data_IF_414745259577
#
_entry.id   IF_414745259577
#
_cell.length_a   1.000
_cell.length_b   1.000
_cell.length_c   1.000
_cell.angle_alpha   90.00
_cell.angle_beta   90.00
_cell.angle_gamma   90.00
#
_symmetry.space_group_name_H-M   'P 1'
#
loop_
_entity.id
_entity.type
_entity.pdbx_description
1 polymer ?
#
# COMPACT_ATOMS: atom_id res chain seq x y z
N UNK A 1 57.89 -15.41 72.43
CA UNK A 1 58.02 -14.53 71.39
C UNK A 1 56.57 -14.86 70.85
N UNK A 2 56.04 -14.30 69.88
CA UNK A 2 54.48 -14.05 69.82
C UNK A 2 54.18 -14.30 67.89
N UNK A 3 53.00 -15.06 68.09
CA UNK A 3 52.36 -15.89 66.86
C UNK A 3 52.65 -15.70 65.68
N UNK A 4 51.81 -16.67 64.62
CA UNK A 4 51.49 -16.03 63.43
C UNK A 4 50.11 -16.27 62.92
N UNK A 5 49.23 -15.22 62.32
CA UNK A 5 47.99 -15.61 61.52
C UNK A 5 48.35 -15.56 60.15
N UNK A 6 47.88 -15.86 59.46
CA UNK A 6 46.85 -15.53 57.72
C UNK A 6 47.12 -16.77 56.85
N UNK A 7 45.44 -16.79 56.95
CA UNK A 7 44.65 -17.72 55.34
C UNK A 7 44.43 -16.90 54.61
N UNK A 8 44.91 -16.83 53.32
CA UNK A 8 44.11 -16.68 52.22
C UNK A 8 43.16 -17.28 51.28
N UNK A 9 41.99 -16.96 51.21
CA UNK A 9 41.05 -17.95 50.59
C UNK A 9 40.71 -17.58 48.76
N UNK A 10 41.24 -18.61 48.23
CA UNK A 10 40.84 -19.06 46.60
C UNK A 10 39.42 -18.47 46.11
N UNK A 11 39.17 -17.69 45.45
CA UNK A 11 37.91 -17.53 44.73
C UNK A 11 37.96 -18.56 43.34
N UNK A 12 37.06 -19.49 43.24
CA UNK A 12 36.72 -20.56 41.94
C UNK A 12 35.22 -19.95 41.51
N UNK A 13 35.52 -19.34 40.54
CA UNK A 13 34.21 -19.19 39.75
C UNK A 13 34.23 -20.11 38.13
N UNK A 14 32.76 -20.69 38.49
CA UNK A 14 32.63 -21.26 37.33
C UNK A 14 30.80 -21.59 36.34
N UNK A 15 30.81 -21.21 35.43
CA UNK A 15 29.63 -21.06 34.55
C UNK A 15 28.35 -21.76 34.71
N UNK A 16 27.19 -21.70 34.62
CA UNK A 16 26.24 -21.75 34.14
C UNK A 16 25.32 -21.55 33.01
N UNK A 17 25.08 -22.20 31.96
CA UNK A 17 24.41 -22.09 30.74
C UNK A 17 23.08 -21.43 30.46
N UNK A 18 22.57 -20.61 29.84
CA UNK A 18 21.15 -20.87 29.33
C UNK A 18 21.07 -20.28 27.75
N UNK A 19 20.58 -20.61 26.93
CA UNK A 19 19.98 -20.22 25.83
C UNK A 19 18.79 -19.40 25.66
N UNK A 20 18.47 -18.60 25.09
CA UNK A 20 18.37 -18.28 23.48
C UNK A 20 17.48 -17.40 23.23
N UNK A 21 17.70 -16.38 22.35
CA UNK A 21 16.44 -15.97 21.86
C UNK A 21 17.54 -14.82 20.88
N UNK A 22 17.08 -15.29 19.75
CA UNK A 22 17.63 -14.53 18.04
C UNK A 22 16.96 -13.21 17.83
N UNK A 23 17.96 -12.41 18.38
CA UNK A 23 17.53 -11.17 17.35
C UNK A 23 18.88 -11.10 16.19
N UNK A 24 17.77 -10.89 15.29
CA UNK A 24 18.85 -10.50 13.89
C UNK A 24 19.13 -8.67 14.01
N UNK A 25 20.35 -8.46 14.09
CA UNK A 25 20.78 -7.22 14.12
C UNK A 25 21.24 -7.87 12.96
N UNK A 26 20.83 -6.87 11.52
CA UNK A 26 20.99 -6.33 9.87
C UNK A 26 22.21 -5.15 10.62
N UNK A 27 23.48 -5.72 10.34
CA UNK A 27 24.91 -4.48 10.43
C UNK A 27 24.13 -4.11 8.73
N UNK A 28 23.67 -3.35 9.28
CA UNK A 28 24.04 -1.35 8.16
C UNK A 28 25.24 -1.30 7.80
N UNK A 29 25.91 -1.42 6.64
CA UNK A 29 27.41 -1.22 6.42
C UNK A 29 26.89 0.55 6.42
N UNK A 30 27.66 1.31 6.77
CA UNK A 30 28.07 2.40 6.40
C UNK A 30 28.25 2.52 4.58
N UNK A 31 27.09 3.01 3.80
CA UNK A 31 27.31 3.48 2.52
C UNK A 31 27.70 5.14 2.40
N UNK A 32 29.29 5.06 1.92
CA UNK A 32 29.32 6.66 2.13
C UNK A 32 28.28 7.08 1.10
N UNK A 33 27.85 8.35 1.11
CA UNK A 33 27.44 9.40 0.08
C UNK A 33 27.92 9.32 -1.24
N UNK A 34 28.44 9.72 -2.25
CA UNK A 34 28.84 10.26 -3.32
C UNK A 34 28.46 11.57 -3.51
N UNK A 35 29.10 12.36 -3.37
CA UNK A 35 29.28 13.81 -3.80
C UNK A 35 27.96 13.99 -4.73
N UNK A 36 26.81 14.63 -4.60
CA UNK A 36 26.27 15.43 -5.51
C UNK A 36 26.79 17.21 -5.94
N UNK A 37 27.45 16.81 -6.85
CA UNK A 37 27.60 18.53 -7.75
C UNK A 37 27.86 18.08 -9.12
N UNK A 38 26.84 18.17 -9.66
CA UNK A 38 27.07 18.13 -11.10
C UNK A 38 25.50 18.50 -11.80
N UNK A 39 24.69 19.38 -11.12
CA UNK A 39 23.29 19.91 -11.79
C UNK A 39 23.51 21.13 -11.73
N UNK A 40 24.41 22.24 -12.50
CA UNK A 40 24.13 23.71 -12.59
C UNK A 40 24.15 24.02 -14.04
N UNK A 41 23.22 23.86 -14.69
CA UNK A 41 23.11 24.62 -15.63
C UNK A 41 21.93 24.06 -16.82
N UNK A 42 20.49 23.88 -16.45
CA UNK A 42 19.67 23.66 -17.10
C UNK A 42 18.42 24.78 -17.28
N UNK A 43 18.70 26.08 -17.86
CA UNK A 43 17.24 26.68 -17.86
C UNK A 43 16.63 26.44 -18.89
N UNK A 44 15.42 25.93 -18.60
CA UNK A 44 14.08 25.66 -18.94
C UNK A 44 13.35 26.58 -20.13
N UNK A 45 13.64 27.35 -20.86
CA UNK A 45 12.64 27.87 -21.54
C UNK A 45 11.05 28.16 -21.87
N UNK A 46 10.34 29.07 -21.60
CA UNK A 46 8.80 28.78 -21.66
C UNK A 46 8.18 28.52 -22.56
N UNK A 47 7.10 27.93 -22.52
CA UNK A 47 6.52 27.06 -23.63
C UNK A 47 5.67 28.37 -24.67
N UNK A 48 5.80 28.56 -25.96
CA UNK A 48 5.26 29.75 -26.65
C UNK A 48 6.19 30.32 -27.57
N UNK A 49 7.47 30.07 -28.12
CA UNK A 49 8.25 29.99 -28.97
C UNK A 49 8.97 29.50 -30.05
N UNK A 50 8.24 29.20 -31.25
CA UNK A 50 8.60 28.77 -32.62
C UNK A 50 9.48 29.18 -32.97
N UNK A 51 10.74 28.41 -33.41
CA UNK A 51 11.88 28.79 -33.22
C UNK A 51 11.83 28.90 -35.35
N UNK A 52 11.64 30.24 -35.48
CA UNK A 52 11.53 30.16 -37.17
C UNK A 52 13.26 30.61 -37.80
N UNK A 53 13.83 29.68 -38.64
CA UNK A 53 14.44 29.79 -39.33
C UNK A 53 14.76 30.78 -40.16
N UNK A 54 15.59 32.36 -39.51
CA UNK A 54 15.49 33.18 -40.72
C UNK A 54 16.80 33.04 -41.34
N UNK A 55 16.39 33.01 -42.82
CA UNK A 55 17.29 32.87 -43.99
C UNK A 55 17.31 34.75 -44.43
N UNK A 56 18.30 34.79 -44.61
CA UNK A 56 18.73 36.49 -44.62
C UNK A 56 18.92 36.08 -46.36
N UNK A 57 17.71 36.85 -46.93
CA UNK A 57 18.40 37.39 -48.38
C UNK A 57 17.31 38.82 -48.62
N UNK A 58 17.59 39.77 -48.88
CA UNK A 58 16.85 40.95 -49.26
C UNK A 58 16.89 41.45 -50.25
N UNK A 59 15.56 42.29 -50.30
CA UNK A 59 15.56 43.44 -51.78
C UNK A 59 14.42 43.37 -51.79
N UNK A 60 13.95 44.86 -50.99
CA UNK A 60 12.85 45.52 -51.88
C UNK A 60 13.34 47.12 -51.82
N UNK A 61 13.01 47.60 -53.09
CA UNK A 61 12.72 48.98 -53.56
C UNK A 61 11.96 49.76 -53.12
N UNK A 62 11.39 50.97 -53.08
CA UNK A 62 10.88 52.07 -53.25
C UNK A 62 9.15 51.82 -53.78
N UNK A 63 8.73 52.66 -53.52
CA UNK A 63 7.40 53.42 -54.53
C UNK A 63 5.81 53.37 -53.71
N UNK A 64 5.52 54.38 -52.83
CA UNK A 64 4.72 55.49 -53.55
C UNK A 64 3.39 54.90 -53.36
N UNK A 65 2.86 55.49 -52.77
CA UNK A 65 1.10 56.35 -52.92
C UNK A 65 0.21 55.75 -52.49
N UNK A 66 -0.70 56.83 -51.36
CA UNK A 66 -2.20 57.11 -50.98
C UNK A 66 -3.45 56.50 -51.03
N UNK A 67 -3.96 55.82 -50.64
CA UNK A 67 -5.00 54.96 -50.17
C UNK A 67 -6.27 55.68 -49.04
N UNK A 68 -7.05 56.47 -49.16
CA UNK A 68 -7.77 56.98 -47.63
C UNK A 68 -9.31 55.87 -48.12
N UNK A 69 -9.10 55.22 -46.77
CA UNK A 69 -10.66 55.15 -46.48
C UNK A 69 -10.78 54.43 -44.87
N UNK A 70 -11.05 54.96 -44.75
CA UNK A 70 -11.77 54.56 -43.02
C UNK A 70 -12.02 53.62 -42.34
N UNK A 71 -11.58 53.84 -40.79
CA UNK A 71 -11.70 53.12 -39.99
C UNK A 71 -12.74 51.94 -39.54
N UNK A 72 -12.97 51.21 -39.95
CA UNK A 72 -13.83 49.69 -39.43
C UNK A 72 -12.82 49.35 -38.00
N UNK A 73 -13.18 49.13 -37.24
CA UNK A 73 -12.99 48.33 -35.85
C UNK A 73 -12.20 46.90 -36.31
N UNK A 74 -11.13 46.30 -35.69
CA UNK A 74 -10.63 45.19 -35.52
C UNK A 74 -11.58 44.44 -35.19
N UNK A 75 -12.46 43.85 -35.83
CA UNK A 75 -13.76 42.52 -35.45
C UNK A 75 -12.25 41.54 -34.72
N UNK A 76 -12.51 40.69 -33.59
CA UNK A 76 -11.62 39.84 -33.15
C UNK A 76 -12.15 38.84 -33.76
N UNK A 77 -11.12 37.94 -34.10
CA UNK A 77 -10.77 36.61 -34.64
C UNK A 77 -11.94 35.79 -34.31
N UNK A 78 -12.82 35.47 -34.83
CA UNK A 78 -13.91 34.08 -34.78
C UNK A 78 -12.94 33.05 -34.49
N UNK A 79 -13.29 32.65 -33.06
CA UNK A 79 -13.14 31.47 -32.19
C UNK A 79 -13.71 30.13 -33.07
N UNK A 80 -12.54 29.72 -33.85
CA UNK A 80 -13.14 28.70 -34.69
C UNK A 80 -13.29 27.60 -33.56
N UNK A 81 -14.63 27.92 -33.25
CA UNK A 81 -15.40 26.74 -32.88
C UNK A 81 -14.78 25.74 -33.52
N UNK A 82 -14.36 25.04 -32.78
CA UNK A 82 -14.09 23.18 -33.10
C UNK A 82 -15.14 22.50 -33.49
N UNK A 83 -15.10 21.97 -34.76
CA UNK A 83 -16.03 21.02 -35.26
C UNK A 83 -16.58 20.12 -34.35
N UNK A 84 -17.93 20.17 -33.80
CA UNK A 84 -18.50 19.28 -33.13
C UNK A 84 -18.50 18.19 -33.99
N UNK A 85 -17.66 16.75 -33.56
CA UNK A 85 -18.11 15.87 -34.54
C UNK A 85 -19.33 14.90 -34.10
N UNK A 86 -20.32 15.37 -34.41
CA UNK A 86 -21.99 14.91 -34.80
C UNK A 86 -21.58 14.04 -35.86
N UNK A 87 -21.09 12.28 -35.45
CA UNK A 87 -21.44 11.82 -36.59
C UNK A 87 -21.32 9.72 -35.81
N UNK A 88 -20.09 10.12 -34.35
CA UNK A 88 -19.45 9.04 -34.14
C UNK A 88 -20.27 8.83 -32.85
N UNK A 89 -20.56 8.52 -32.13
CA UNK A 89 -20.83 7.56 -30.65
C UNK A 89 -18.86 7.57 -30.27
N UNK A 90 -18.18 8.57 -29.56
CA UNK A 90 -16.75 8.44 -29.11
C UNK A 90 -16.99 7.13 -27.93
N UNK A 91 -15.80 5.94 -27.88
CA UNK A 91 -16.40 5.05 -27.24
C UNK A 91 -14.76 5.47 -26.38
N UNK A 92 -14.95 5.76 -24.91
CA UNK A 92 -13.85 6.13 -24.71
C UNK A 92 -13.59 5.44 -23.09
N UNK A 93 -12.45 4.04 -22.48
CA UNK A 93 -12.34 3.83 -21.43
C UNK A 93 -11.99 4.89 -20.01
N UNK A 94 -12.31 4.94 -19.45
CA UNK A 94 -11.89 5.99 -18.05
C UNK A 94 -11.54 4.71 -17.01
N UNK A 95 -10.25 4.89 -16.33
CA UNK A 95 -9.85 4.39 -15.39
C UNK A 95 -8.89 5.77 -14.39
N UNK A 96 -9.41 5.83 -13.46
CA UNK A 96 -8.33 6.43 -12.49
C UNK A 96 -8.38 5.95 -11.48
N UNK A 97 -7.14 6.18 -10.50
CA UNK A 97 -6.78 5.94 -8.67
C UNK A 97 -6.64 7.63 -7.90
N UNK A 98 -7.65 7.21 -7.16
CA UNK A 98 -7.64 8.47 -6.17
C UNK A 98 -7.34 7.98 -4.51
N UNK A 99 -6.64 8.39 -4.27
CA UNK A 99 -6.07 8.39 -2.71
C UNK A 99 -6.16 9.19 -1.34
N UNK A 100 -6.98 8.55 -0.88
CA UNK A 100 -7.21 10.13 0.09
C UNK A 100 -6.83 9.91 1.64
N UNK A 101 -6.54 10.71 2.04
CA UNK A 101 -6.39 10.82 3.54
C UNK A 101 -7.91 11.68 4.28
N UNK A 102 -7.98 11.09 5.28
CA UNK A 102 -9.77 11.62 6.16
C UNK A 102 -9.21 11.56 7.36
N UNK A 103 -10.07 11.87 8.49
CA UNK A 103 -9.88 12.03 9.96
C UNK A 103 -10.47 10.89 10.11
N UNK A 104 -11.44 9.73 9.73
CA UNK A 104 -11.94 8.86 10.51
C UNK A 104 -12.74 8.25 8.99
N UNK A 105 -12.15 7.11 9.04
CA UNK A 105 -12.65 5.81 7.95
C UNK A 105 -14.00 5.63 7.54
N UNK A 106 -14.75 5.37 8.54
CA UNK A 106 -16.15 4.98 9.21
C UNK A 106 -17.63 5.74 8.42
N UNK A 107 -16.72 6.72 8.80
CA UNK A 107 -17.94 7.93 8.28
C UNK A 107 -18.08 8.39 6.86
N UNK A 108 -16.76 8.69 6.27
CA UNK A 108 -16.48 8.64 5.09
C UNK A 108 -16.87 7.25 4.14
N UNK A 109 -17.10 6.21 4.77
CA UNK A 109 -16.96 4.86 4.05
C UNK A 109 -18.57 4.85 3.60
N UNK A 110 -19.63 5.42 4.61
CA UNK A 110 -21.17 5.10 4.85
C UNK A 110 -21.28 6.59 3.28
N UNK A 111 -20.45 7.59 4.00
CA UNK A 111 -20.80 8.61 2.41
C UNK A 111 -20.45 8.62 1.35
N UNK A 112 -19.48 7.88 0.98
CA UNK A 112 -18.83 7.14 -0.49
C UNK A 112 -19.95 6.38 -1.04
N UNK A 113 -20.37 5.57 0.03
CA UNK A 113 -21.41 4.08 -0.38
C UNK A 113 -22.73 5.25 -1.21
N UNK A 114 -23.31 6.24 -0.54
CA UNK A 114 -24.37 6.96 -1.14
C UNK A 114 -24.34 7.60 -2.15
N UNK A 115 -22.79 8.38 -2.12
CA UNK A 115 -22.39 8.54 -3.43
C UNK A 115 -22.46 8.58 -4.53
N UNK A 116 -22.11 6.82 -4.50
CA UNK A 116 -21.69 5.60 -5.46
C UNK A 116 -23.45 5.44 -6.01
N UNK A 117 -24.00 5.16 -4.99
CA UNK A 117 -25.64 4.67 -5.17
C UNK A 117 -26.39 5.82 -5.99
N UNK A 118 -26.16 6.84 -5.34
CA UNK A 118 -26.90 8.23 -6.35
C UNK A 118 -26.17 8.76 -7.33
N UNK A 119 -24.79 8.26 -7.72
CA UNK A 119 -24.16 7.89 -9.24
C UNK A 119 -24.86 7.40 -10.28
N UNK A 120 -25.78 6.30 -9.95
CA UNK A 120 -26.14 5.24 -10.71
C UNK A 120 -24.93 4.21 -11.02
N UNK A 121 -24.06 4.23 -10.00
CA UNK A 121 -22.79 3.20 -9.96
C UNK A 121 -23.21 2.34 -8.98
N UNK A 122 -21.89 1.29 -9.06
CA UNK A 122 -22.11 0.17 -8.13
C UNK A 122 -20.51 -0.14 -7.26
N UNK A 123 -20.59 -0.43 -6.50
CA UNK A 123 -19.32 -0.90 -5.71
C UNK A 123 -19.03 -2.64 -6.02
N UNK A 124 -17.47 -2.98 -6.88
CA UNK A 124 -17.37 -4.04 -7.75
C UNK A 124 -16.56 -5.06 -6.53
N UNK A 125 -15.84 -4.11 -5.48
CA UNK A 125 -14.97 -4.52 -4.85
C UNK A 125 -14.51 -3.96 -3.62
N UNK A 126 -14.46 -4.49 -2.66
CA UNK A 126 -14.60 -3.45 -1.26
C UNK A 126 -13.84 -4.26 -0.48
N UNK A 127 -12.50 -3.72 0.19
CA UNK A 127 -11.87 -4.58 0.89
C UNK A 127 -11.27 -3.32 2.48
N UNK A 128 -11.49 -3.75 3.47
CA UNK A 128 -11.21 -2.64 4.87
C UNK A 128 -10.04 -3.52 5.30
N UNK A 129 -9.13 -2.83 5.38
CA UNK A 129 -7.82 -3.22 6.41
C UNK A 129 -7.49 -2.42 7.79
N UNK A 130 -7.35 -3.12 8.85
CA UNK A 130 -7.04 -2.21 9.90
C UNK A 130 -6.69 -3.23 11.00
N UNK A 131 -6.22 -2.85 12.02
CA UNK A 131 -6.54 -3.44 13.63
C UNK A 131 -6.43 -2.17 14.59
N UNK A 132 -6.98 -2.60 15.63
CA UNK A 132 -6.88 -1.86 16.85
C UNK A 132 -6.01 -1.26 17.31
N UNK A 133 -5.79 0.08 17.19
CA UNK A 133 -4.47 0.87 17.60
C UNK A 133 -3.84 1.44 16.12
N UNK A 134 -4.04 0.41 15.47
CA UNK A 134 -3.44 1.03 13.58
C UNK A 134 -4.40 1.76 12.90
N UNK A 135 -3.65 2.68 11.84
CA UNK A 135 -4.44 3.39 11.03
C UNK A 135 -5.12 2.51 10.35
N UNK A 136 -6.17 3.09 10.17
CA UNK A 136 -7.17 1.95 9.47
C UNK A 136 -7.20 2.33 7.83
N UNK A 137 -7.21 1.43 6.96
CA UNK A 137 -7.40 1.48 5.19
C UNK A 137 -8.82 1.02 4.87
N UNK A 138 -9.25 1.69 3.45
CA UNK A 138 -10.51 1.40 3.00
C UNK A 138 -9.44 1.33 1.28
N UNK A 139 -10.18 0.44 0.93
CA UNK A 139 -9.84 -0.01 -0.79
C UNK A 139 -11.30 -0.41 -1.30
N UNK A 140 -11.73 0.68 -2.45
CA UNK A 140 -12.80 0.30 -3.27
C UNK A 140 -12.55 -0.11 -4.89
N UNK A 141 -13.24 -0.67 -5.43
CA UNK A 141 -13.13 -0.58 -6.58
C UNK A 141 -14.73 -0.33 -7.34
N UNK A 142 -14.57 1.06 -7.92
CA UNK A 142 -15.85 1.15 -8.54
C UNK A 142 -16.19 1.76 -9.65
N UNK A 143 -17.54 0.74 -10.06
CA UNK A 143 -17.95 0.94 -11.24
C UNK A 143 -19.23 2.36 -11.56
N UNK A 144 -19.14 3.25 -12.57
CA UNK A 144 -19.93 4.24 -12.29
C UNK A 144 -20.25 4.85 -14.19
N UNK A 145 -21.26 4.75 -14.34
CA UNK A 145 -21.72 5.86 -15.64
C UNK A 145 -20.69 7.10 -16.35
N UNK A 146 -19.91 6.81 -17.35
CA UNK A 146 -18.95 7.79 -17.34
C UNK A 146 -19.74 9.39 -17.50
N UNK A 147 -20.98 9.37 -17.76
CA UNK A 147 -21.68 10.77 -17.49
C UNK A 147 -21.62 11.21 -16.03
N UNK A 148 -21.57 10.70 -14.93
CA UNK A 148 -22.01 10.92 -13.88
C UNK A 148 -20.40 10.56 -13.26
N UNK A 149 -19.30 10.37 -13.79
CA UNK A 149 -17.79 9.79 -13.22
C UNK A 149 -17.74 11.22 -12.76
N UNK A 150 -17.00 12.16 -13.25
CA UNK A 150 -16.31 13.39 -13.21
C UNK A 150 -17.31 14.13 -11.95
N UNK A 151 -18.57 14.32 -11.63
CA UNK A 151 -19.43 14.66 -11.01
C UNK A 151 -19.03 13.88 -9.68
N UNK A 152 -18.76 12.61 -9.38
CA UNK A 152 -18.30 11.63 -8.17
C UNK A 152 -17.15 11.96 -7.79
N UNK A 153 -16.01 11.50 -8.80
CA UNK A 153 -15.09 12.00 -8.21
C UNK A 153 -14.82 13.36 -7.53
N UNK A 154 -15.34 14.57 -8.00
CA UNK A 154 -14.95 15.58 -7.37
C UNK A 154 -15.72 15.95 -5.63
N UNK A 155 -17.17 15.09 -5.73
CA UNK A 155 -17.44 14.52 -4.53
C UNK A 155 -16.66 14.37 -3.42
N UNK A 156 -16.10 12.89 -4.11
CA UNK A 156 -15.10 12.10 -3.24
C UNK A 156 -14.18 13.00 -3.08
N UNK A 157 -13.25 13.34 -3.75
CA UNK A 157 -12.19 14.61 -3.24
C UNK A 157 -12.53 15.53 -2.13
N UNK A 158 -13.91 15.90 -2.05
CA UNK A 158 -14.48 16.69 -1.18
C UNK A 158 -14.33 16.32 0.18
N UNK A 159 -14.10 15.10 0.30
CA UNK A 159 -14.95 14.21 1.63
C UNK A 159 -13.37 13.88 2.57
N UNK A 160 -12.26 14.79 2.19
CA UNK A 160 -10.58 14.55 2.39
C UNK A 160 -9.84 15.46 1.93
N UNK A 161 -8.40 15.15 2.46
CA UNK A 161 -7.12 15.08 1.42
C UNK A 161 -6.54 14.82 0.58
N UNK A 162 -6.65 14.96 -0.68
CA UNK A 162 -6.15 14.72 -1.62
C UNK A 162 -4.59 14.09 -1.73
N UNK A 163 -4.48 12.44 -1.13
CA UNK A 163 -3.19 12.68 -1.78
C UNK A 163 -2.28 12.46 -3.00
N UNK A 164 -3.66 11.23 -4.00
CA UNK A 164 -2.91 11.06 -5.25
C UNK A 164 -4.09 10.90 -6.16
N UNK A 165 -4.18 11.66 -7.13
CA UNK A 165 -4.88 11.45 -8.18
C UNK A 165 -4.50 11.20 -9.34
N UNK A 166 -5.05 10.07 -10.09
CA UNK A 166 -4.76 9.69 -11.68
C UNK A 166 -5.69 8.98 -12.28
N UNK A 167 -5.75 9.95 -13.49
CA UNK A 167 -7.04 9.44 -14.68
C UNK A 167 -6.36 9.63 -16.30
N UNK A 168 -6.58 8.37 -16.34
CA UNK A 168 -5.98 7.75 -17.38
C UNK A 168 -7.20 7.53 -18.54
N UNK A 169 -7.65 7.67 -19.51
CA UNK A 169 -8.82 7.79 -20.55
C UNK A 169 -7.57 7.11 -22.34
N UNK A 170 -8.51 6.20 -22.50
CA UNK A 170 -7.88 5.32 -23.65
C UNK A 170 -9.48 5.32 -24.72
N UNK A 171 -9.00 6.25 -25.62
CA UNK A 171 -9.78 6.13 -27.06
C UNK A 171 -10.09 4.70 -27.64
N UNK A 172 -11.52 4.03 -27.43
CA UNK A 172 -11.19 2.80 -28.08
C UNK A 172 -12.26 3.12 -29.55
N UNK A 173 -12.70 3.94 -29.71
CA UNK A 173 -13.61 3.92 -30.68
C UNK A 173 -13.64 3.06 -32.10
N UNK A 174 -12.29 3.60 -32.40
CA UNK A 174 -11.62 2.59 -33.79
C UNK A 174 -11.97 1.31 -33.73
N UNK A 175 -11.18 0.49 -32.51
CA UNK A 175 -11.65 -0.86 -32.27
C UNK A 175 -12.45 -1.20 -31.73
N UNK A 176 -13.76 -0.35 -31.27
CA UNK A 176 -14.85 -0.99 -31.54
C UNK A 176 -15.77 -1.01 -32.75
N UNK A 177 -15.91 0.03 -33.03
CA UNK A 177 -16.74 -0.44 -34.96
C UNK A 177 -15.61 -0.95 -35.97
N UNK A 178 -14.30 -1.25 -35.43
CA UNK A 178 -13.54 -2.54 -36.45
C UNK A 178 -14.03 -3.99 -36.35
N UNK A 179 -14.25 -4.25 -34.68
CA UNK A 179 -14.25 -5.63 -34.10
C UNK A 179 -16.02 -5.75 -34.99
N UNK A 180 -17.00 -4.49 -34.17
CA UNK A 180 -18.22 -4.69 -35.14
C UNK A 180 -18.45 -5.04 -36.35
N UNK A 181 -17.68 -4.03 -37.34
CA UNK A 181 -17.42 -4.69 -38.64
C UNK A 181 -17.06 -5.92 -39.09
N UNK A 182 -16.43 -6.74 -38.26
CA UNK A 182 -15.64 -8.04 -38.82
C UNK A 182 -16.13 -8.92 -37.98
N UNK A 183 -17.01 -8.78 -37.02
CA UNK A 183 -18.28 -9.59 -36.93
C UNK A 183 -19.56 -10.16 -37.70
N UNK A 184 -19.58 -8.20 -38.50
CA UNK A 184 -20.64 -8.36 -39.39
C UNK A 184 -20.34 -9.08 -40.68
N UNK A 185 -19.06 -9.01 -41.24
CA UNK A 185 -18.43 -9.84 -41.93
C UNK A 185 -18.37 -11.39 -41.87
N UNK A 186 -18.22 -11.44 -41.10
CA UNK A 186 -17.98 -13.23 -40.33
C UNK A 186 -19.37 -14.01 -40.32
N UNK A 187 -20.20 -13.08 -39.53
CA UNK A 187 -21.84 -13.70 -39.73
C UNK A 187 -22.12 -13.68 -40.96
N UNK A 188 -22.25 -13.12 -41.73
CA UNK A 188 -22.01 -13.56 -43.65
C UNK A 188 -21.82 -14.54 -44.17
N UNK A 189 -20.12 -14.33 -43.86
CA UNK A 189 -19.24 -15.81 -43.95
C UNK A 189 -20.02 -17.35 -43.27
N UNK A 190 -20.34 -17.41 -42.11
CA UNK A 190 -20.96 -18.29 -41.66
C UNK A 190 -23.00 -18.49 -42.03
N UNK A 191 -23.33 -17.80 -42.25
CA UNK A 191 -24.59 -17.29 -43.26
C UNK A 191 -24.20 -18.05 -44.60
N UNK A 192 -23.59 -18.05 -45.35
CA UNK A 192 -23.22 -19.03 -46.47
C UNK A 192 -22.78 -20.08 -46.76
N UNK A 193 -21.79 -20.40 -45.38
CA UNK A 193 -21.47 -21.91 -45.32
C UNK A 193 -22.43 -22.84 -44.84
N UNK A 194 -23.74 -22.44 -44.19
CA UNK A 194 -24.97 -22.90 -43.90
C UNK A 194 -25.60 -22.94 -44.76
N UNK A 195 -25.91 -22.08 -45.61
CA UNK A 195 -26.57 -22.55 -47.42
C UNK A 195 -25.96 -23.60 -47.84
N UNK A 196 -24.59 -23.63 -47.69
CA UNK A 196 -23.66 -24.30 -48.81
C UNK A 196 -24.23 -25.59 -48.22
N UNK A 197 -24.36 -26.12 -46.60
CA UNK A 197 -24.61 -27.01 -45.68
C UNK A 197 -26.43 -27.45 -46.03
N UNK A 198 -26.88 -26.87 -46.11
CA UNK A 198 -28.44 -27.26 -46.16
C UNK A 198 -28.68 -27.37 -48.46
N UNK A 199 -28.36 -26.55 -49.18
CA UNK A 199 -28.47 -26.87 -50.40
C UNK A 199 -27.53 -28.27 -50.77
N UNK A 200 -26.15 -28.53 -50.23
CA UNK A 200 -25.84 -30.11 -50.89
C UNK A 200 -26.09 -31.17 -50.07
N UNK A 201 -26.45 -32.25 -51.24
CA UNK A 201 -26.55 -33.59 -50.99
C UNK A 201 -25.25 -34.07 -51.19
N UNK A 202 -24.12 -33.96 -51.62
CA UNK A 202 -22.73 -34.56 -52.07
C UNK A 202 -22.10 -35.21 -51.00
N UNK A 203 -20.87 -35.63 -51.26
CA UNK A 203 -19.74 -36.38 -51.15
C UNK A 203 -19.72 -36.23 -49.28
N UNK A 204 -19.82 -37.03 -48.60
CA UNK A 204 -19.94 -36.76 -46.77
C UNK A 204 -18.33 -36.33 -46.42
N UNK A 205 -17.48 -36.28 -46.93
CA UNK A 205 -16.08 -35.59 -47.07
C UNK A 205 -16.47 -34.37 -47.26
N UNK A 206 -16.70 -33.83 -48.30
CA UNK A 206 -17.41 -32.24 -48.60
C UNK A 206 -18.03 -31.38 -47.41
N UNK A 207 -19.06 -32.31 -47.14
CA UNK A 207 -19.42 -32.07 -45.60
C UNK A 207 -19.23 -31.68 -44.68
N UNK A 208 -18.38 -32.81 -44.23
CA UNK A 208 -17.36 -32.80 -42.86
C UNK A 208 -16.21 -31.26 -42.98
N UNK A 209 -16.09 -31.40 -44.34
CA UNK A 209 -14.99 -30.02 -44.43
C UNK A 209 -15.79 -28.75 -44.70
N UNK A 210 -17.30 -29.08 -44.74
CA UNK A 210 -17.41 -27.41 -44.51
C UNK A 210 -17.91 -27.04 -43.02
N UNK A 211 -18.12 -28.58 -42.30
CA UNK A 211 -18.82 -28.13 -40.99
C UNK A 211 -17.53 -27.92 -39.94
N UNK A 212 -16.65 -28.60 -40.35
CA UNK A 212 -15.27 -28.15 -39.57
C UNK A 212 -15.09 -26.08 -39.70
N UNK A 213 -15.29 -25.98 -40.92
CA UNK A 213 -14.77 -24.21 -41.47
C UNK A 213 -16.16 -23.71 -40.41
N UNK A 214 -17.14 -23.83 -40.65
CA UNK A 214 -18.28 -23.58 -40.24
C UNK A 214 -18.16 -23.28 -38.52
N UNK A 215 -17.35 -24.55 -37.93
CA UNK A 215 -17.64 -24.61 -36.62
C UNK A 215 -16.29 -23.49 -36.05
N UNK A 216 -14.90 -23.46 -36.92
CA UNK A 216 -14.08 -22.66 -37.21
C UNK A 216 -14.50 -21.06 -36.70
N UNK A 217 -15.17 -20.83 -37.90
CA UNK A 217 -15.64 -18.97 -38.28
C UNK A 217 -16.70 -18.99 -36.73
N UNK A 218 -17.69 -19.91 -36.22
CA UNK A 218 -18.31 -19.39 -35.34
C UNK A 218 -17.73 -19.72 -34.14
N UNK A 219 -16.19 -19.99 -33.73
CA UNK A 219 -15.47 -19.47 -32.89
C UNK A 219 -14.98 -18.51 -32.67
N UNK A 220 -14.60 -18.14 -33.65
CA UNK A 220 -13.95 -16.70 -34.28
C UNK A 220 -15.20 -15.56 -33.93
N UNK A 221 -16.09 -15.54 -34.34
CA UNK A 221 -17.16 -15.14 -34.43
C UNK A 221 -17.73 -14.78 -32.56
N UNK A 222 -17.89 -16.04 -31.75
CA UNK A 222 -18.09 -15.95 -30.52
C UNK A 222 -16.99 -14.79 -29.47
N UNK A 223 -15.64 -15.19 -29.85
CA UNK A 223 -14.61 -14.49 -29.38
C UNK A 223 -14.65 -13.38 -29.76
N UNK A 224 -14.69 -12.42 -30.76
CA UNK A 224 -14.93 -11.26 -31.31
C UNK A 224 -16.50 -10.84 -30.33
N UNK A 225 -17.37 -11.14 -30.52
CA UNK A 225 -18.55 -10.93 -29.80
C UNK A 225 -17.86 -10.79 -28.22
N UNK A 226 -17.30 -11.73 -28.01
CA UNK A 226 -16.82 -11.55 -26.13
C UNK A 226 -15.69 -10.37 -26.33
N UNK A 227 -15.23 -9.83 -27.39
CA UNK A 227 -14.16 -8.48 -27.00
C UNK A 227 -15.55 -7.59 -27.35
N UNK A 228 -16.15 -7.32 -28.20
CA UNK A 228 -17.40 -6.14 -28.02
C UNK A 228 -17.83 -5.87 -27.22
N UNK A 229 -18.41 -7.04 -25.92
CA UNK A 229 -18.86 -7.03 -24.58
C UNK A 229 -18.40 -6.42 -23.79
N UNK A 230 -17.02 -6.43 -23.63
CA UNK A 230 -15.86 -6.22 -22.70
C UNK A 230 -15.48 -4.60 -23.25
N UNK A 231 -15.45 -4.59 -24.35
CA UNK A 231 -15.44 -2.72 -25.31
C UNK A 231 -16.42 -1.79 -24.63
N UNK A 232 -17.78 -2.44 -24.16
CA UNK A 232 -18.76 -1.73 -24.71
C UNK A 232 -19.19 -1.51 -23.12
N UNK A 233 -19.12 -2.71 -22.25
CA UNK A 233 -18.86 -2.46 -20.82
C UNK A 233 -17.66 -1.64 -20.31
N UNK A 234 -16.49 -0.83 -20.81
CA UNK A 234 -15.42 -0.55 -20.27
C UNK A 234 -15.88 1.07 -20.82
N UNK A 235 -15.97 0.77 -22.35
CA UNK A 235 -16.77 2.40 -22.80
C UNK A 235 -17.99 3.14 -22.39
N UNK A 236 -18.86 2.40 -21.77
CA UNK A 236 -20.03 2.85 -20.97
C UNK A 236 -19.74 2.68 -19.31
N UNK A 237 -19.33 2.50 -18.82
CA UNK A 237 -18.67 2.50 -17.14
C UNK A 237 -17.44 2.63 -16.80
N UNK A 238 -16.88 4.02 -16.40
CA UNK A 238 -15.85 4.40 -15.28
C UNK A 238 -15.73 3.46 -14.59
N UNK A 239 -13.93 3.27 -14.45
CA UNK A 239 -13.36 2.59 -13.27
C UNK A 239 -12.94 3.76 -12.09
N UNK A 240 -13.36 3.20 -10.80
CA UNK A 240 -12.44 4.17 -9.76
C UNK A 240 -11.69 3.22 -9.32
N UNK A 241 -10.74 3.80 -8.92
CA UNK A 241 -9.91 2.79 -7.37
C UNK A 241 -9.75 3.88 -6.65
N UNK A 242 -10.74 3.52 -5.77
CA UNK A 242 -10.29 4.42 -4.34
C UNK A 242 -9.80 3.95 -3.08
N UNK A 243 -8.38 4.48 -2.31
CA UNK A 243 -8.24 4.10 -1.68
C UNK A 243 -7.82 5.05 -0.49
N UNK A 244 -8.72 4.68 0.81
CA UNK A 244 -8.68 6.21 1.91
C UNK A 244 -8.45 5.43 3.09
N UNK A 245 -7.52 6.46 3.70
CA UNK A 245 -6.44 6.05 4.72
C UNK A 245 -6.71 7.22 5.79
N UNK A 246 -6.35 6.56 7.06
CA UNK A 246 -6.90 7.37 8.54
C UNK A 246 -5.51 8.55 8.13
N UNK A 247 -5.53 9.72 8.70
CA UNK A 247 -4.11 10.72 8.49
C UNK A 247 -3.94 10.40 9.76
N UNK A 248 -2.10 10.25 9.92
CA UNK A 248 -1.76 10.14 11.70
C UNK A 248 -1.98 12.13 11.59
N UNK A 249 -2.72 11.73 12.74
CA UNK A 249 -2.50 13.29 13.98
C UNK A 249 -1.15 13.67 14.24
N UNK A 250 -0.26 13.72 13.22
CA UNK A 250 1.03 14.23 13.76
C UNK A 250 0.99 15.30 14.41
N UNK A 251 1.19 14.97 15.95
CA UNK A 251 1.48 16.40 16.95
C UNK A 251 3.19 16.67 16.44
N UNK A 252 3.09 17.60 16.30
CA UNK A 252 4.60 18.14 16.43
C UNK A 252 4.58 17.95 17.69
N UNK A 253 6.13 17.60 18.17
CA UNK A 253 6.69 17.44 19.50
C UNK A 253 6.87 19.09 19.72
N UNK A 254 5.72 19.30 20.91
CA UNK A 254 5.62 21.21 21.53
C UNK A 254 7.12 21.40 21.45
N UNK A 255 7.34 22.66 20.65
CA UNK A 255 9.01 23.30 20.30
C UNK A 255 9.53 22.98 22.12
N UNK A 256 10.54 22.12 21.86
CA UNK A 256 11.50 22.32 22.87
C UNK A 256 12.57 23.51 23.05
N UNK A 257 11.76 24.58 23.42
CA UNK A 257 12.19 25.46 24.30
C UNK A 257 11.51 25.53 25.40
N UNK A 258 11.56 24.44 26.03
CA UNK A 258 11.37 24.51 27.04
C UNK A 258 11.91 25.11 28.68
N UNK A 259 11.52 26.38 28.72
CA UNK A 259 11.95 26.95 29.52
C UNK A 259 12.25 25.81 31.45
N UNK A 260 13.29 26.51 31.70
CA UNK A 260 13.63 25.41 33.43
C UNK A 260 12.93 25.04 33.57
N UNK A 261 11.31 26.34 34.32
CA UNK A 261 10.80 25.43 35.40
C UNK A 261 9.58 24.30 34.22
N UNK A 262 9.71 24.44 33.21
CA UNK A 262 8.79 23.24 32.48
C UNK A 262 9.78 22.19 32.42
N UNK A 263 10.91 22.00 32.19
CA UNK A 263 12.08 20.67 32.47
C UNK A 263 11.78 20.47 33.93
N UNK A 264 11.91 21.29 34.87
CA UNK A 264 11.70 20.47 35.92
C UNK A 264 10.76 19.61 36.58
N UNK A 265 9.41 20.59 36.26
CA UNK A 265 7.91 19.86 36.07
C UNK A 265 7.83 18.33 35.79
N UNK A 266 8.32 18.50 34.20
CA UNK A 266 8.39 17.31 33.38
C UNK A 266 9.10 15.87 34.07
N UNK A 267 10.38 16.97 34.74
CA UNK A 267 11.45 15.75 35.12
C UNK A 267 10.92 15.09 36.49
N UNK A 268 10.24 15.93 37.76
CA UNK A 268 9.63 15.27 38.65
C UNK A 268 8.60 14.48 38.66
N UNK A 269 7.37 15.15 37.31
CA UNK A 269 6.30 14.08 36.98
C UNK A 269 6.81 12.16 36.14
N UNK A 270 7.82 11.97 35.72
CA UNK A 270 8.45 11.29 35.20
C UNK A 270 9.64 10.35 36.04
N UNK A 271 9.88 11.23 37.08
CA UNK A 271 10.57 10.67 38.34
C UNK A 271 9.32 9.78 39.31
N UNK A 272 8.14 10.35 39.41
CA UNK A 272 7.04 10.06 39.99
C UNK A 272 6.21 8.53 39.32
N UNK A 273 6.50 8.74 38.10
CA UNK A 273 5.55 7.91 37.52
C UNK A 273 6.68 6.11 37.46
N UNK A 274 8.37 6.68 36.97
CA UNK A 274 9.38 5.74 37.51
C UNK A 274 9.29 4.94 38.79
N UNK A 275 8.73 5.90 39.46
CA UNK A 275 8.09 5.66 41.17
C UNK A 275 7.05 4.57 40.81
N UNK A 276 6.13 4.87 40.38
CA UNK A 276 4.93 4.12 40.23
C UNK A 276 4.82 2.64 39.42
N UNK A 277 5.78 3.14 38.70
CA UNK A 277 6.29 1.64 37.65
C UNK A 277 7.22 0.53 38.37
N UNK A 278 7.93 0.79 39.47
CA UNK A 278 8.83 0.07 40.16
C UNK A 278 8.24 -0.53 40.72
N UNK A 279 7.03 0.23 41.63
CA UNK A 279 6.36 -0.55 42.63
C UNK A 279 5.26 -1.78 42.01
N UNK A 280 4.49 -1.33 41.17
CA UNK A 280 4.05 -2.27 39.90
C UNK A 280 5.07 -3.90 39.78
N UNK A 281 6.21 -3.02 39.29
CA UNK A 281 6.77 -4.54 38.57
C UNK A 281 7.29 -5.17 40.49
N UNK A 282 7.26 -4.41 41.69
CA UNK A 282 7.47 -5.28 42.82
C UNK A 282 6.81 -5.98 43.25
N UNK A 283 5.12 -5.54 42.92
CA UNK A 283 4.08 -6.39 43.09
C UNK A 283 3.92 -7.43 42.36
N UNK A 284 3.99 -7.42 40.64
CA UNK A 284 4.49 -8.47 39.90
C UNK A 284 4.56 -9.45 40.55
N UNK A 285 6.33 -9.40 40.91
CA UNK A 285 7.34 -9.65 41.34
C UNK A 285 6.87 -10.29 42.16
N UNK A 286 6.53 -10.17 43.43
CA UNK A 286 5.83 -10.81 44.59
C UNK A 286 4.88 -11.66 44.39
N UNK A 287 3.70 -11.25 43.51
CA UNK A 287 2.46 -12.36 43.15
C UNK A 287 3.26 -13.20 42.51
N UNK A 288 4.20 -13.10 41.73
CA UNK A 288 4.61 -14.03 40.56
C UNK A 288 5.53 -15.14 41.62
N UNK A 289 6.17 -14.95 42.51
CA UNK A 289 6.89 -15.55 43.67
C UNK A 289 6.31 -16.49 44.39
N UNK A 290 4.71 -15.70 44.69
CA UNK A 290 3.33 -16.86 45.55
C UNK A 290 3.69 -18.13 44.72
N UNK A 291 3.59 -17.99 43.62
CA UNK A 291 3.21 -19.42 43.02
C UNK A 291 4.46 -20.63 43.06
N UNK A 292 5.86 -20.11 43.50
CA UNK A 292 6.41 -21.22 43.59
C UNK A 292 6.74 -21.28 45.35
N UNK A 293 6.18 -20.77 46.06
CA UNK A 293 6.11 -21.31 47.75
C UNK A 293 6.43 -22.89 48.17
N UNK A 294 5.72 -23.43 47.09
CA UNK A 294 5.42 -24.92 47.64
C UNK A 294 6.81 -25.26 47.17
N UNK A 295 7.61 -25.18 45.87
CA UNK A 295 8.84 -25.71 46.56
C UNK A 295 9.88 -24.71 46.92
N UNK A 296 10.05 -23.83 47.64
CA UNK A 296 10.93 -23.51 48.30
C UNK A 296 10.53 -23.91 49.93
N UNK A 297 9.34 -23.96 50.21
CA UNK A 297 8.64 -25.36 51.38
C UNK A 297 9.67 -26.45 51.12
N UNK A 298 9.53 -27.11 50.14
CA UNK A 298 10.15 -28.36 49.98
C UNK A 298 11.69 -28.29 50.18
N UNK A 299 12.33 -27.52 49.53
CA UNK A 299 13.35 -27.09 49.77
C UNK A 299 14.06 -26.48 50.67
N UNK A 300 13.11 -25.68 51.80
CA UNK A 300 13.62 -25.87 53.17
C UNK A 300 13.39 -27.01 54.08
N UNK A 301 12.47 -27.65 53.32
CA UNK A 301 12.19 -29.32 54.51
C UNK A 301 13.27 -30.42 54.01
N UNK A 302 13.65 -30.28 52.76
CA UNK A 302 15.03 -31.05 52.62
C UNK A 302 16.64 -30.24 53.33
N UNK A 303 16.69 -29.46 53.17
CA UNK A 303 17.90 -28.48 53.72
C UNK A 303 17.63 -28.89 55.30
N UNK A 304 16.56 -28.52 56.08
CA UNK A 304 16.27 -29.11 57.63
C UNK A 304 16.85 -30.34 57.71
N UNK A 305 15.95 -31.13 56.64
CA UNK A 305 16.69 -33.03 57.07
C UNK A 305 17.65 -33.21 56.52
N UNK A 306 18.49 -32.38 55.56
CA UNK A 306 20.05 -32.64 55.52
C UNK A 306 20.62 -32.37 56.42
N UNK A 307 20.48 -31.15 57.19
CA UNK A 307 21.14 -30.68 58.65
C UNK A 307 21.13 -31.68 59.88
N UNK A 308 19.83 -32.04 60.26
CA UNK A 308 19.68 -33.22 61.40
C UNK A 308 20.32 -34.24 60.83
N UNK A 309 20.27 -34.75 59.67
CA UNK A 309 21.22 -36.07 59.53
C UNK A 309 22.66 -36.05 59.65
N UNK A 310 23.30 -34.72 58.86
CA UNK A 310 24.57 -34.27 59.21
C UNK A 310 24.79 -34.48 60.50
N UNK A 311 24.27 -33.44 61.44
CA UNK A 311 24.25 -33.53 63.04
C UNK A 311 24.12 -34.89 63.56
N UNK A 312 23.82 -36.00 63.44
CA UNK A 312 23.27 -37.10 63.68
C UNK A 312 24.92 -37.88 63.42
N UNK A 313 25.26 -37.55 62.46
CA UNK A 313 26.78 -38.88 62.07
C UNK A 313 27.60 -38.08 62.94
N UNK A 314 27.82 -36.60 63.15
CA UNK A 314 28.70 -36.31 63.96
C UNK A 314 28.57 -36.45 65.09
N UNK A 315 27.83 -36.91 66.14
CA UNK A 315 27.55 -37.98 67.53
C UNK A 315 28.45 -39.47 67.56
N UNK A 316 28.01 -40.08 66.38
CA UNK A 316 28.61 -41.61 66.80
C UNK A 316 30.26 -41.75 67.68
N UNK A 317 30.27 -41.85 68.91
CA UNK A 317 31.47 -42.25 69.22
C UNK A 317 32.44 -43.27 68.78
N UNK A 318 33.64 -43.13 68.18
CA UNK A 318 34.49 -44.35 67.48
C UNK A 318 34.72 -45.11 68.54
N UNK A 319 34.37 -46.44 67.76
CA UNK A 319 35.03 -47.60 68.82
C UNK A 319 36.32 -47.78 69.30
N UNK A 320 36.33 -48.12 70.75
CA UNK A 320 37.83 -47.91 71.01
C UNK A 320 38.15 -49.40 70.93
N UNK A 321 39.46 -49.46 69.98
CA UNK A 321 40.36 -50.73 69.99
C UNK A 321 40.56 -51.22 71.10
N UNK A 322 40.52 -53.26 71.26
CA UNK A 322 40.31 -53.61 72.31
C UNK A 322 41.96 -54.77 71.99
N UNK A 323 43.17 -53.81 72.79
CA UNK A 323 44.38 -54.90 72.43
C UNK A 323 44.02 -56.75 73.03
N UNK A 324 44.70 -57.78 72.50
CA UNK A 324 44.94 -58.93 73.19
C UNK A 324 45.79 -58.64 74.10
N UNK A 325 46.02 -59.82 75.25
CA UNK A 325 47.15 -60.25 75.97
C UNK A 325 47.94 -60.63 75.38
N UNK A 326 49.32 -61.05 75.74
CA UNK A 326 50.17 -61.55 75.74
C UNK A 326 50.55 -62.73 76.84
N UNK A 327 50.93 -64.41 76.20
CA UNK A 327 51.11 -65.01 76.94
C UNK A 327 52.86 -65.29 76.21
#
# INVERSE_FOLDING_TARGET
MQSPASFLLTMVLLPLTGCGEAGYEAQMKTAEAPAASHYANYKVPAPGQVISADSDGGGGMAGGMMGMHAATAPEAPAEAAAPTDAGISRKVIYDATLDLAVDAVDPVAAMVGELVASSGGYIAEENMTGSPGSLRSQFWRLRVPVDRFDGLVRSIMALGELVQFNRKSQDVTAEFYDVEARIKNKLVEEETLKKILEERSGQLEEVLKVEVELARVRGEVEQMQGRLRVLQNLSSLATLTLTIRERDRFQPPAPVVADFPTQLARTWQSSLTRLLDLGKALTIFVVGQVVWLPFYAIGLVLMWWGLRRLIAIARTPRPTTSTPPAV
#
